data_IF_447927245373
#
_entry.id   IF_447927245373
#
_cell.length_a   1.000
_cell.length_b   1.000
_cell.length_c   1.000
_cell.angle_alpha   90.00
_cell.angle_beta   90.00
_cell.angle_gamma   90.00
#
_symmetry.space_group_name_H-M   'P 1'
#
loop_
_entity.id
_entity.type
_entity.pdbx_description
1 polymer ?
#
# COMPACT_ATOMS: atom_id res chain seq x y z
N UNK A 1 24.13 -6.07 4.65
CA UNK A 1 22.92 -7.15 4.75
C UNK A 1 23.13 -7.25 6.49
N UNK A 2 23.43 -6.38 7.29
CA UNK A 2 24.13 -6.50 8.36
C UNK A 2 23.24 -5.66 9.56
N UNK A 3 23.15 -6.55 10.51
CA UNK A 3 22.92 -5.99 11.98
C UNK A 3 21.99 -5.04 12.43
N UNK A 4 20.63 -5.29 12.62
CA UNK A 4 19.56 -4.77 13.79
C UNK A 4 20.01 -4.88 14.91
N UNK A 5 20.44 -3.62 15.40
CA UNK A 5 20.78 -3.58 16.92
C UNK A 5 19.89 -3.47 17.69
N UNK A 6 19.79 -4.27 18.82
CA UNK A 6 19.58 -3.73 20.05
C UNK A 6 19.76 -4.42 21.26
N UNK A 7 19.58 -3.73 22.60
CA UNK A 7 20.34 -3.57 23.59
C UNK A 7 21.69 -5.02 24.32
N UNK A 8 21.49 -5.97 23.46
CA UNK A 8 22.25 -7.14 23.79
C UNK A 8 22.94 -7.95 22.19
N UNK A 9 22.87 -7.07 21.42
CA UNK A 9 23.03 -7.80 20.23
C UNK A 9 22.95 -9.05 19.52
N UNK A 10 21.54 -9.08 20.13
CA UNK A 10 20.49 -10.30 19.58
C UNK A 10 19.17 -10.17 19.31
N UNK A 11 18.41 -9.26 18.70
CA UNK A 11 17.39 -9.13 18.02
C UNK A 11 16.81 -10.28 18.31
N UNK A 12 15.48 -10.30 17.98
CA UNK A 12 14.87 -11.19 17.99
C UNK A 12 15.01 -12.34 16.66
N UNK A 13 15.28 -11.88 15.77
CA UNK A 13 16.23 -12.12 14.52
C UNK A 13 17.27 -12.04 15.03
N UNK A 14 18.44 -13.29 13.91
CA UNK A 14 19.32 -12.85 14.01
C UNK A 14 20.45 -12.30 12.65
N UNK A 15 19.31 -11.95 11.82
CA UNK A 15 19.67 -11.56 11.00
C UNK A 15 18.47 -10.29 9.87
N UNK A 16 18.82 -9.30 9.04
CA UNK A 16 18.06 -8.70 8.33
C UNK A 16 16.98 -9.68 7.34
N UNK A 17 17.54 -10.72 6.85
CA UNK A 17 16.90 -11.69 6.24
C UNK A 17 15.43 -12.53 6.73
N UNK A 18 15.90 -12.79 8.31
CA UNK A 18 14.97 -13.59 9.17
C UNK A 18 13.91 -12.38 9.48
N UNK A 19 14.33 -11.30 9.42
CA UNK A 19 12.90 -10.30 9.70
C UNK A 19 11.97 -10.35 8.71
N UNK A 20 13.02 -9.99 7.10
CA UNK A 20 12.52 -9.73 5.90
C UNK A 20 11.32 -11.40 5.56
N UNK A 21 11.78 -11.97 6.17
CA UNK A 21 10.68 -13.91 6.28
C UNK A 21 9.60 -13.33 7.13
N UNK A 22 9.97 -12.94 8.11
CA UNK A 22 8.93 -12.91 9.20
C UNK A 22 7.75 -12.64 8.69
N UNK A 23 8.52 -10.75 8.18
CA UNK A 23 7.74 -9.68 7.79
C UNK A 23 6.49 -10.18 6.94
N UNK A 24 7.00 -10.69 5.52
CA UNK A 24 6.59 -11.24 4.36
C UNK A 24 5.54 -12.43 4.40
N UNK A 25 5.70 -13.11 5.43
CA UNK A 25 4.70 -14.13 6.39
C UNK A 25 3.65 -13.39 6.54
N UNK A 26 3.47 -12.07 7.04
CA UNK A 26 2.47 -11.42 7.99
C UNK A 26 2.05 -10.76 7.06
N UNK A 27 2.15 -10.39 5.69
CA UNK A 27 1.84 -9.79 4.85
C UNK A 27 1.04 -10.88 3.97
N UNK A 28 1.72 -11.98 3.71
CA UNK A 28 1.03 -12.79 2.87
C UNK A 28 -0.54 -13.62 3.92
N UNK A 29 -0.66 -13.35 5.13
CA UNK A 29 -1.22 -13.13 5.86
C UNK A 29 -2.50 -12.46 5.63
N UNK A 30 -1.83 -11.29 5.40
CA UNK A 30 -3.22 -10.21 5.11
C UNK A 30 -3.61 -10.47 3.92
N UNK A 31 -2.92 -10.79 2.60
CA UNK A 31 -3.18 -10.85 1.15
C UNK A 31 -4.19 -12.25 1.09
N UNK A 32 -4.22 -13.15 2.28
CA UNK A 32 -4.56 -14.27 2.20
C UNK A 32 -5.87 -14.06 2.86
N UNK A 33 -6.28 -12.78 3.71
CA UNK A 33 -7.87 -12.42 4.75
C UNK A 33 -8.69 -12.60 3.26
N UNK A 34 -9.84 -12.79 3.53
CA UNK A 34 -11.17 -12.63 2.66
C UNK A 34 -11.03 -10.45 2.88
N UNK A 35 -11.41 -10.81 1.31
CA UNK A 35 -11.74 -9.05 1.72
C UNK A 35 -12.92 -9.12 2.04
N UNK A 36 -13.56 -8.34 3.12
CA UNK A 36 -14.77 -7.51 3.65
C UNK A 36 -15.77 -7.53 2.65
N UNK A 37 -16.80 -7.96 2.89
CA UNK A 37 -17.76 -7.54 1.83
C UNK A 37 -18.06 -6.46 1.83
N UNK A 38 -17.82 -5.56 2.59
CA UNK A 38 -18.30 -3.73 2.74
C UNK A 38 -17.50 -3.34 1.90
N UNK A 39 -16.18 -3.66 1.80
CA UNK A 39 -15.26 -3.24 0.74
C UNK A 39 -15.80 -3.76 -0.56
N UNK A 40 -16.42 -4.79 -0.72
CA UNK A 40 -16.37 -5.69 -2.06
C UNK A 40 -17.93 -4.50 -2.41
N UNK A 41 -17.81 -3.16 -2.86
CA UNK A 41 -18.72 -2.93 -2.89
C UNK A 41 -19.03 -0.97 -3.31
N UNK A 42 -17.58 -0.53 -2.76
CA UNK A 42 -17.48 1.22 -2.63
C UNK A 42 -17.15 1.03 -3.87
N UNK A 43 -17.71 0.64 -5.43
CA UNK A 43 -17.62 1.07 -6.73
C UNK A 43 -19.12 1.98 -7.12
N UNK A 44 -19.11 3.13 -6.86
CA UNK A 44 -20.29 3.92 -7.52
C UNK A 44 -19.32 3.86 -8.93
N UNK A 45 -20.22 3.65 -10.19
CA UNK A 45 -20.29 4.15 -11.83
C UNK A 45 -19.17 3.69 -11.97
N UNK A 46 -18.88 2.88 -12.87
CA UNK A 46 -18.16 2.54 -13.97
C UNK A 46 -17.21 0.85 -13.42
N UNK A 47 -17.28 0.09 -14.12
CA UNK A 47 -16.95 -1.01 -14.40
C UNK A 47 -15.76 -1.83 -13.21
N UNK A 48 -16.04 -2.87 -12.72
CA UNK A 48 -15.58 -4.13 -12.99
C UNK A 48 -14.39 -3.99 -11.58
N UNK A 49 -14.23 -3.19 -11.22
CA UNK A 49 -12.53 -3.72 -10.20
C UNK A 49 -12.82 -2.72 -9.03
N UNK A 50 -12.89 -3.35 -7.36
CA UNK A 50 -12.84 -2.98 -6.75
C UNK A 50 -11.41 -2.65 -5.77
N UNK A 51 -10.40 -2.09 -6.92
CA UNK A 51 -8.98 -2.26 -6.47
C UNK A 51 -8.89 -0.22 -5.47
N UNK A 52 -8.37 -0.43 -5.21
CA UNK A 52 -8.03 0.85 -4.03
C UNK A 52 -6.98 1.82 -4.78
N UNK A 53 -5.85 1.19 -5.88
CA UNK A 53 -4.84 2.20 -6.56
C UNK A 53 -5.58 3.20 -7.28
N UNK A 54 -6.82 2.43 -8.10
CA UNK A 54 -7.10 3.10 -9.25
C UNK A 54 -8.20 4.13 -8.43
N UNK A 55 -8.70 3.76 -7.49
CA UNK A 55 -9.85 5.02 -6.33
C UNK A 55 -8.93 5.59 -6.23
N UNK A 56 -8.21 5.43 -5.95
CA UNK A 56 -7.28 6.67 -5.26
C UNK A 56 -6.55 7.45 -6.42
N UNK A 57 -6.11 7.00 -7.26
CA UNK A 57 -5.72 8.15 -8.26
C UNK A 57 -6.62 9.15 -9.04
N UNK A 58 -7.88 8.36 -8.98
CA UNK A 58 -8.99 9.26 -9.49
C UNK A 58 -9.39 10.46 -8.43
N UNK A 59 -9.68 9.93 -7.41
CA UNK A 59 -10.03 10.44 -6.05
C UNK A 59 -8.79 11.77 -6.19
N UNK A 60 -7.58 11.55 -6.74
CA UNK A 60 -6.51 12.78 -6.12
C UNK A 60 -6.33 13.72 -7.24
N UNK A 61 -6.53 12.99 -8.87
CA UNK A 61 -6.69 13.99 -9.79
C UNK A 61 -8.10 15.08 -10.12
N UNK A 62 -9.22 13.92 -9.69
CA UNK A 62 -10.10 14.73 -9.21
C UNK A 62 -10.06 16.13 -8.41
N UNK A 63 -10.03 15.76 -7.16
CA UNK A 63 -9.40 16.75 -6.58
C UNK A 63 -8.35 18.01 -6.82
N UNK A 64 -7.10 17.53 -7.67
CA UNK A 64 -6.62 18.28 -8.32
C UNK A 64 -6.84 19.14 -9.21
N UNK A 65 -8.03 18.96 -9.95
CA UNK A 65 -8.67 19.28 -11.01
C UNK A 65 -9.48 20.10 -10.31
N UNK A 66 -10.62 19.80 -9.35
CA UNK A 66 -11.09 21.02 -8.71
C UNK A 66 -10.60 21.99 -7.65
N UNK A 67 -9.58 21.67 -7.25
CA UNK A 67 -8.36 23.05 -7.02
C UNK A 67 -8.21 24.17 -7.98
N UNK A 68 -7.94 23.44 -8.92
CA UNK A 68 -7.38 24.63 -10.23
C UNK A 68 -8.62 25.42 -10.61
N UNK A 69 -9.67 24.85 -10.40
CA UNK A 69 -11.12 25.73 -10.66
C UNK A 69 -11.77 26.56 -10.01
N UNK A 70 -11.06 26.47 -8.15
CA UNK A 70 -11.65 27.12 -7.38
C UNK A 70 -10.59 28.69 -7.13
N UNK A 71 -9.38 28.21 -7.99
CA UNK A 71 -8.42 29.49 -7.23
C UNK A 71 -8.72 30.78 -8.33
N UNK A 72 -9.77 30.93 -9.37
CA UNK A 72 -9.88 32.18 -10.10
C UNK A 72 -8.96 32.60 -11.25
N UNK A 73 -7.76 31.83 -11.34
CA UNK A 73 -6.75 32.20 -12.07
C UNK A 73 -6.54 32.23 -13.29
N UNK A 74 -6.28 33.26 -14.12
CA UNK A 74 -6.51 33.57 -15.18
C UNK A 74 -5.02 32.36 -16.13
N UNK A 75 -5.43 31.49 -16.33
CA UNK A 75 -4.07 30.81 -16.68
C UNK A 75 -4.64 29.48 -17.66
N UNK A 76 -4.50 28.78 -19.01
CA UNK A 76 -5.34 27.55 -19.39
C UNK A 76 -4.36 26.77 -19.02
N UNK A 77 -5.39 25.65 -18.46
CA UNK A 77 -5.34 24.67 -18.68
C UNK A 77 -3.98 23.86 -17.73
N UNK A 78 -3.83 24.42 -16.52
CA UNK A 78 -3.17 23.17 -15.03
C UNK A 78 -1.61 22.23 -15.81
N UNK A 79 -0.66 23.21 -16.03
CA UNK A 79 0.63 22.66 -16.58
C UNK A 79 1.02 22.64 -14.91
N UNK A 80 1.04 21.69 -14.52
CA UNK A 80 2.61 21.68 -13.38
C UNK A 80 3.52 20.96 -13.83
N UNK A 81 4.72 21.77 -13.28
CA UNK A 81 6.58 21.06 -13.70
C UNK A 81 6.85 20.34 -12.63
N UNK A 82 7.33 18.78 -12.85
CA UNK A 82 8.10 18.36 -11.55
C UNK A 82 8.90 17.28 -12.26
N UNK A 83 10.20 16.99 -11.66
CA UNK A 83 11.22 16.54 -12.75
C UNK A 83 11.79 16.43 -13.63
N UNK A 84 11.76 18.13 -13.76
CA UNK A 84 12.22 18.76 -15.37
C UNK A 84 11.28 18.09 -16.51
N UNK A 85 9.84 17.83 -16.62
CA UNK A 85 8.76 17.72 -17.15
C UNK A 85 7.28 18.29 -17.00
N UNK A 86 6.93 19.17 -17.78
CA UNK A 86 5.43 19.80 -17.86
C UNK A 86 4.44 18.89 -17.82
N UNK A 87 3.96 18.42 -16.83
CA UNK A 87 2.23 17.38 -16.91
C UNK A 87 1.17 18.38 -17.02
N UNK A 88 0.46 17.61 -17.41
CA UNK A 88 -0.94 18.23 -16.85
C UNK A 88 -2.07 17.38 -16.61
N UNK A 89 -2.99 17.55 -15.80
CA UNK A 89 -4.11 16.69 -15.51
C UNK A 89 -4.69 15.61 -16.58
N UNK A 90 -4.50 16.33 -17.57
CA UNK A 90 -5.14 15.60 -18.79
C UNK A 90 -4.18 14.21 -19.29
N UNK A 91 -2.65 14.79 -19.44
CA UNK A 91 -1.63 14.07 -19.36
C UNK A 91 -1.61 12.64 -18.49
N UNK A 92 -2.31 13.13 -17.06
CA UNK A 92 -1.74 11.70 -15.73
C UNK A 92 -3.60 10.98 -16.05
N UNK A 93 -3.96 11.54 -16.54
CA UNK A 93 -5.42 10.61 -16.69
C UNK A 93 -4.89 9.76 -17.86
N UNK A 94 -4.28 10.59 -18.79
CA UNK A 94 -4.23 9.36 -20.21
C UNK A 94 -3.22 8.35 -19.41
N UNK A 95 -2.08 8.46 -18.57
CA UNK A 95 -0.88 7.67 -18.57
C UNK A 95 -1.78 6.69 -17.62
N UNK A 96 -2.59 7.39 -16.30
CA UNK A 96 -2.94 6.53 -15.72
C UNK A 96 -4.28 5.43 -16.22
N UNK A 97 -5.06 5.62 -17.44
CA UNK A 97 -5.90 5.20 -18.15
C UNK A 97 -5.03 3.61 -18.99
N UNK A 98 -3.64 4.19 -19.49
CA UNK A 98 -2.48 3.09 -20.07
C UNK A 98 -2.17 2.28 -19.37
N UNK A 99 -1.45 2.22 -17.99
CA UNK A 99 -1.80 1.73 -16.90
C UNK A 99 -2.34 0.83 -15.97
N UNK A 100 -3.73 1.21 -16.39
CA UNK A 100 -5.10 0.13 -16.46
C UNK A 100 -4.99 -0.72 -16.86
N UNK A 101 -5.48 0.07 -18.57
CA UNK A 101 -5.78 -1.26 -19.41
C UNK A 101 -4.08 -2.18 -19.74
N UNK A 102 -2.72 -2.14 -19.28
CA UNK A 102 -2.12 -2.48 -19.31
C UNK A 102 -1.99 -3.44 -18.29
N UNK A 103 -2.65 -3.37 -16.69
CA UNK A 103 -2.58 -4.19 -15.71
C UNK A 103 -3.63 -4.87 -15.44
N UNK A 104 -4.95 -4.48 -16.54
CA UNK A 104 -5.90 -5.21 -16.47
C UNK A 104 -5.49 -6.49 -17.22
N UNK A 105 -4.80 -6.55 -18.55
CA UNK A 105 -4.43 -7.12 -19.16
C UNK A 105 -3.53 -8.31 -18.70
N UNK A 106 -3.43 -8.63 -17.30
CA UNK A 106 -2.53 -9.54 -16.72
C UNK A 106 -3.30 -10.06 -16.20
N UNK A 107 -4.18 -9.88 -15.72
CA UNK A 107 -5.15 -10.68 -14.82
C UNK A 107 -5.08 -10.63 -13.67
N UNK A 108 -4.40 -9.70 -13.11
CA UNK A 108 -3.57 -9.42 -11.60
C UNK A 108 -4.53 -10.15 -10.79
N UNK A 109 -4.67 -11.34 -9.91
CA UNK A 109 -5.73 -11.26 -8.76
C UNK A 109 -5.39 -10.37 -7.83
N UNK A 110 -7.01 -9.96 -7.27
CA UNK A 110 -6.72 -8.78 -6.65
C UNK A 110 -7.05 -9.42 -4.82
N UNK A 111 -6.30 -8.84 -3.90
CA UNK A 111 -6.26 -9.55 -2.65
C UNK A 111 -6.88 -8.31 -1.51
N UNK A 112 -6.62 -8.30 -0.76
CA UNK A 112 -6.85 -7.58 0.46
C UNK A 112 -5.51 -7.09 0.72
N UNK A 113 -5.18 -5.58 0.56
CA UNK A 113 -3.90 -5.17 0.94
C UNK A 113 -3.70 -4.18 1.43
N UNK A 114 -2.71 -4.43 2.39
CA UNK A 114 -2.32 -3.02 3.34
C UNK A 114 -2.25 -1.55 2.28
N UNK A 115 -1.55 -1.25 1.62
CA UNK A 115 -1.74 -0.51 0.62
C UNK A 115 -0.53 1.05 1.28
N UNK A 116 0.04 0.37 2.32
CA UNK A 116 1.32 1.40 3.11
C UNK A 116 1.97 0.42 3.62
N UNK A 117 2.41 -0.51 3.32
CA UNK A 117 3.23 -1.10 3.44
C UNK A 117 4.82 -0.59 3.60
N UNK A 118 5.07 0.32 4.71
CA UNK A 118 6.81 0.72 4.84
C UNK A 118 7.00 0.61 6.20
N UNK A 119 8.06 0.52 6.20
CA UNK A 119 9.38 0.07 7.17
C UNK A 119 8.41 0.80 8.65
N UNK A 120 7.77 1.88 8.63
CA UNK A 120 7.31 2.76 9.96
C UNK A 120 5.86 2.28 10.01
N UNK A 121 5.31 0.96 9.62
CA UNK A 121 4.29 0.58 9.74
C UNK A 121 4.60 -1.08 10.18
N UNK A 122 5.11 -1.58 10.45
CA UNK A 122 6.18 -2.44 10.88
C UNK A 122 6.82 -2.66 12.47
N UNK A 123 5.88 -3.07 13.18
CA UNK A 123 6.15 -2.90 14.83
C UNK A 123 7.18 -4.37 15.12
N UNK A 124 8.32 -4.32 15.63
CA UNK A 124 9.34 -5.80 15.99
C UNK A 124 8.97 -5.37 17.47
N UNK A 125 8.72 -6.17 18.35
CA UNK A 125 8.30 -6.15 19.67
C UNK A 125 9.61 -6.59 20.31
N UNK A 126 10.13 -5.69 21.38
CA UNK A 126 11.18 -6.19 22.25
C UNK A 126 11.35 -7.47 22.34
N UNK A 127 12.64 -8.35 22.12
CA UNK A 127 12.19 -9.66 22.92
C UNK A 127 12.75 -9.86 23.98
N UNK A 128 12.05 -10.34 24.98
CA UNK A 128 12.11 -10.28 26.60
C UNK A 128 12.67 -11.71 27.13
N UNK A 129 13.10 -12.36 26.49
CA UNK A 129 13.68 -13.86 26.50
C UNK A 129 12.76 -14.77 27.33
N UNK A 130 11.54 -14.60 27.79
CA UNK A 130 10.39 -15.15 28.45
C UNK A 130 9.29 -15.66 26.95
N UNK A 131 9.86 -16.91 26.91
CA UNK A 131 8.65 -17.61 26.24
C UNK A 131 7.54 -18.03 26.78
N UNK A 132 6.76 -17.49 28.23
CA UNK A 132 5.94 -17.54 29.15
C UNK A 132 4.49 -16.67 28.83
N UNK A 133 4.13 -16.07 27.57
CA UNK A 133 3.31 -15.00 27.44
C UNK A 133 2.33 -16.38 26.74
N UNK A 134 0.95 -16.12 27.40
CA UNK A 134 -0.09 -17.72 27.40
C UNK A 134 -0.24 -17.01 25.40
N UNK A 135 -0.11 -16.66 24.90
CA UNK A 135 -0.05 -16.57 23.68
C UNK A 135 1.70 -16.81 22.91
N UNK A 136 1.90 -18.12 23.04
CA UNK A 136 3.33 -19.03 22.43
C UNK A 136 2.40 -18.93 21.01
N UNK A 137 2.80 -18.19 20.42
CA UNK A 137 2.92 -18.49 18.75
C UNK A 137 4.39 -18.08 18.39
N UNK A 138 5.08 -19.19 17.92
CA UNK A 138 6.12 -18.53 16.77
C UNK A 138 5.97 -17.64 15.91
N UNK A 139 5.08 -17.04 15.74
CA UNK A 139 4.86 -16.17 15.21
C UNK A 139 4.54 -14.68 15.60
N UNK A 140 4.95 -14.28 16.34
CA UNK A 140 4.80 -13.09 17.02
C UNK A 140 6.21 -12.33 16.63
N UNK A 141 7.13 -12.40 15.71
CA UNK A 141 8.20 -11.81 15.37
C UNK A 141 7.77 -10.34 14.91
N UNK A 142 6.95 -10.26 13.93
CA UNK A 142 6.44 -8.91 13.32
C UNK A 142 5.15 -8.38 13.48
N UNK A 143 4.78 -7.46 13.46
CA UNK A 143 3.28 -7.07 13.77
C UNK A 143 2.61 -5.66 12.54
N UNK A 144 2.39 -5.78 11.99
CA UNK A 144 1.88 -4.97 10.88
C UNK A 144 0.74 -4.30 11.31
N UNK A 145 0.83 -2.82 11.65
CA UNK A 145 0.31 -1.41 12.03
C UNK A 145 -0.16 -0.99 11.08
N UNK A 146 -1.54 0.18 10.99
CA UNK A 146 -2.05 1.34 10.73
C UNK A 146 -2.55 0.55 9.06
N UNK A 147 -3.65 0.29 9.38
CA UNK A 147 -4.54 -0.50 8.55
C UNK A 147 -5.46 0.76 8.07
N UNK A 148 -5.24 1.74 8.04
CA UNK A 148 -5.64 2.75 7.52
C UNK A 148 -6.33 3.34 5.88
N UNK A 149 -5.34 2.35 5.28
CA UNK A 149 -5.77 2.78 3.62
C UNK A 149 -5.90 1.34 3.24
N UNK A 150 -5.81 -0.28 4.37
CA UNK A 150 -6.16 -1.04 3.79
C UNK A 150 -7.39 -1.38 2.98
N UNK A 151 -7.35 -2.01 1.65
CA UNK A 151 -8.37 -2.15 1.10
C UNK A 151 -8.09 -3.28 -0.17
N UNK A 152 -8.94 -4.13 -0.99
CA UNK A 152 -8.80 -4.61 -2.16
C UNK A 152 -7.81 -4.06 -3.11
N UNK A 153 -6.66 -4.44 -3.53
CA UNK A 153 -5.75 -4.16 -4.73
C UNK A 153 -4.82 -5.38 -5.32
N UNK A 154 -4.25 -5.10 -6.04
CA UNK A 154 -3.30 -5.78 -7.10
C UNK A 154 -2.18 -6.14 -5.67
N UNK A 155 -1.67 -7.58 -5.96
CA UNK A 155 -1.28 -7.94 -4.59
C UNK A 155 0.11 -7.18 -4.95
N UNK A 156 0.73 -6.84 -6.36
CA UNK A 156 2.13 -6.45 -6.44
C UNK A 156 2.25 -5.09 -5.87
N UNK A 157 1.47 -4.69 -5.31
CA UNK A 157 1.10 -2.84 -4.57
C UNK A 157 2.11 -2.75 -3.73
N UNK A 158 1.59 -3.88 -2.68
CA UNK A 158 2.31 -4.15 -1.60
C UNK A 158 3.92 -4.79 -1.31
N UNK A 159 4.50 -5.70 -2.27
CA UNK A 159 5.30 -6.22 -2.32
C UNK A 159 6.56 -5.50 -3.02
#
# INVERSE_FOLDING_TARGET
VDDVHGVDGRGRFGTGRELCEAVGRKLAGVHNTPIPREMVGMGGGNEGNNNALWKSLGAMLDFVESRELGTGGCGSGGDFEFGGGRWSTGSLRDEISMMREALDALDLGVVLGHNDFKPANVMVPPWTGRDSLPFQTSDIGAVLIDFELAGPNHRGVDL
#
